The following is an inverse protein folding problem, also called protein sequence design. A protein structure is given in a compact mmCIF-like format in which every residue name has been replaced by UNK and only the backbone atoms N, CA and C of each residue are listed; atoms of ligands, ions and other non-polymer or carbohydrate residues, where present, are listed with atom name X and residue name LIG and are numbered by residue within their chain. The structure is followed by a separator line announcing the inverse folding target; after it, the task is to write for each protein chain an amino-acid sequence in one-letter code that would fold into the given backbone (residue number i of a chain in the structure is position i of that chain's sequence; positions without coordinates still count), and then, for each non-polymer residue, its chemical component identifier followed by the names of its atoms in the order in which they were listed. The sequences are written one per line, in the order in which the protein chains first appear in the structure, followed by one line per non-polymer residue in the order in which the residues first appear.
data_IF_452283426027
#
_entry.id   IF_452283426027
#
_cell.length_a   1.000
_cell.length_b   1.000
_cell.length_c   1.000
_cell.angle_alpha   90.00
_cell.angle_beta   90.00
_cell.angle_gamma   90.00
#
_symmetry.space_group_name_H-M   'P 1'
#
loop_
_entity.id
_entity.type
_entity.pdbx_description
1 polymer ?
#
# COMPACT_ATOMS: atom_id res chain seq x y z
N UNK A 1 -22.77 -27.04 -23.13
CA UNK A 1 -21.80 -27.54 -24.05
C UNK A 1 -20.35 -26.56 -24.12
N UNK A 2 -19.70 -26.87 -23.59
CA UNK A 2 -18.71 -26.31 -23.91
C UNK A 2 -17.54 -26.05 -24.94
N UNK A 3 -17.78 -25.34 -26.19
CA UNK A 3 -17.06 -25.79 -27.16
C UNK A 3 -15.49 -25.41 -27.25
N UNK A 4 -15.13 -26.29 -27.95
CA UNK A 4 -13.56 -26.34 -27.63
C UNK A 4 -12.75 -26.36 -29.43
N UNK A 5 -12.18 -25.20 -29.37
CA UNK A 5 -11.17 -25.07 -30.67
C UNK A 5 -10.26 -25.47 -30.77
N UNK A 6 -9.98 -26.06 -32.01
CA UNK A 6 -8.28 -26.86 -32.47
C UNK A 6 -7.41 -25.61 -32.95
N UNK A 7 -6.00 -25.17 -32.48
CA UNK A 7 -5.82 -24.36 -33.46
C UNK A 7 -5.89 -22.92 -32.95
N UNK A 8 -4.70 -22.35 -33.44
CA UNK A 8 -4.88 -20.87 -33.43
C UNK A 8 -4.57 -19.88 -34.44
N UNK A 9 -4.78 -19.12 -35.05
CA UNK A 9 -5.05 -18.48 -35.99
C UNK A 9 -3.14 -17.44 -35.85
N UNK A 10 -3.17 -16.89 -34.62
CA UNK A 10 -1.76 -16.24 -34.59
C UNK A 10 -1.32 -16.17 -33.34
N UNK A 11 -0.10 -15.98 -32.67
CA UNK A 11 0.41 -15.53 -31.88
C UNK A 11 1.45 -14.51 -31.95
N UNK A 12 1.21 -13.82 -30.79
CA UNK A 12 1.61 -12.31 -30.96
C UNK A 12 2.50 -11.90 -29.37
N UNK A 13 3.31 -11.87 -28.81
CA UNK A 13 4.00 -12.00 -27.83
C UNK A 13 2.64 -12.12 -26.61
N UNK A 14 2.01 -11.55 -25.43
CA UNK A 14 1.15 -12.30 -24.94
C UNK A 14 -0.32 -12.53 -25.51
N UNK A 15 -0.39 -12.46 -27.01
CA UNK A 15 -1.76 -12.69 -27.29
C UNK A 15 -1.91 -13.24 -28.28
N UNK A 16 -3.13 -14.39 -28.34
CA UNK A 16 -3.50 -15.27 -29.42
C UNK A 16 -4.85 -14.89 -30.15
N UNK A 17 -4.85 -15.43 -31.02
CA UNK A 17 -6.06 -15.10 -32.08
C UNK A 17 -6.76 -15.82 -32.24
N UNK A 18 -7.82 -16.47 -32.15
CA UNK A 18 -8.92 -17.17 -32.13
C UNK A 18 -9.95 -16.71 -33.28
N UNK A 19 -10.22 -17.74 -34.25
CA UNK A 19 -10.42 -17.43 -35.38
C UNK A 19 -12.47 -18.19 -35.26
N UNK A 20 -13.51 -17.64 -36.13
CA UNK A 20 -13.96 -19.14 -36.33
C UNK A 20 -14.90 -18.90 -34.91
N UNK A 21 -15.02 -18.08 -33.79
CA UNK A 21 -15.53 -18.10 -32.10
C UNK A 21 -16.97 -17.40 -32.26
N UNK A 22 -18.12 -18.60 -31.91
CA UNK A 22 -18.74 -17.78 -31.60
C UNK A 22 -19.15 -17.80 -30.18
N UNK A 23 -20.13 -16.75 -29.85
CA UNK A 23 -20.69 -16.08 -28.89
C UNK A 23 -19.14 -16.13 -27.59
N UNK A 24 -18.65 -15.23 -27.95
CA UNK A 24 -17.57 -15.07 -27.34
C UNK A 24 -18.03 -13.67 -26.64
N UNK A 25 -17.04 -13.49 -24.82
CA UNK A 25 -17.75 -12.19 -24.40
C UNK A 25 -15.96 -11.67 -24.15
N UNK A 26 -16.33 -10.24 -24.28
CA UNK A 26 -15.18 -9.18 -23.69
C UNK A 26 -15.09 -9.80 -21.72
N UNK A 27 -13.79 -9.88 -21.40
CA UNK A 27 -13.23 -10.27 -20.17
C UNK A 27 -13.89 -11.48 -19.75
N UNK A 28 -14.02 -12.94 -20.87
CA UNK A 28 -14.14 -14.09 -20.72
C UNK A 28 -13.00 -14.56 -20.63
N UNK A 29 -13.09 -15.80 -19.40
CA UNK A 29 -12.17 -16.45 -19.65
C UNK A 29 -11.92 -17.67 -20.61
N UNK A 30 -10.80 -18.12 -20.86
CA UNK A 30 -10.21 -18.77 -21.82
C UNK A 30 -9.34 -20.21 -21.44
N UNK A 31 -9.68 -21.14 -21.26
CA UNK A 31 -8.97 -22.30 -20.98
C UNK A 31 -7.75 -22.78 -22.07
N UNK A 32 -6.94 -22.83 -22.15
CA UNK A 32 -5.86 -23.73 -23.11
C UNK A 32 -5.21 -25.21 -22.66
N UNK A 33 -5.29 -26.12 -23.63
CA UNK A 33 -4.54 -26.98 -23.31
C UNK A 33 -3.52 -27.42 -24.07
N UNK A 34 -1.90 -27.41 -23.79
CA UNK A 34 -0.96 -27.24 -24.80
C UNK A 34 -0.14 -28.69 -24.30
N UNK A 35 0.33 -28.89 -25.22
CA UNK A 35 1.14 -30.38 -25.43
C UNK A 35 1.21 -31.70 -24.66
N UNK A 36 -0.29 -31.83 -24.51
CA UNK A 36 -1.18 -33.21 -23.93
C UNK A 36 -1.30 -32.96 -22.54
N UNK A 37 -0.86 -32.37 -21.87
CA UNK A 37 -1.68 -31.36 -20.37
C UNK A 37 -1.34 -30.39 -20.04
N UNK A 38 0.18 -29.24 -20.28
CA UNK A 38 0.19 -28.03 -19.77
C UNK A 38 -1.57 -26.95 -20.18
N UNK A 39 -2.03 -27.29 -18.71
CA UNK A 39 -3.19 -25.87 -19.17
C UNK A 39 -2.57 -24.14 -18.56
N UNK A 40 -2.81 -23.71 -19.59
CA UNK A 40 -2.73 -22.05 -19.76
C UNK A 40 -4.36 -21.30 -19.74
N UNK A 41 -4.35 -20.20 -18.86
CA UNK A 41 -5.52 -19.54 -18.69
C UNK A 41 -5.13 -18.10 -19.66
N UNK A 42 -6.17 -17.56 -20.51
CA UNK A 42 -6.35 -16.59 -20.85
C UNK A 42 -7.49 -15.46 -20.81
N UNK A 43 -7.52 -14.29 -20.87
CA UNK A 43 -9.37 -13.35 -21.02
C UNK A 43 -9.18 -12.96 -22.45
N UNK A 44 -10.35 -12.69 -22.88
CA UNK A 44 -10.60 -12.24 -23.98
C UNK A 44 -10.83 -10.45 -23.99
N UNK A 45 -9.76 -10.35 -24.52
CA UNK A 45 -9.51 -8.37 -24.57
C UNK A 45 -9.70 -8.42 -25.99
N UNK A 46 -10.72 -8.39 -27.15
CA UNK A 46 -11.18 -7.90 -28.07
C UNK A 46 -12.05 -8.94 -28.67
N UNK A 47 -12.99 -8.54 -29.36
CA UNK A 47 -13.97 -9.60 -30.07
C UNK A 47 -14.17 -8.81 -31.41
N UNK A 48 -14.45 -9.43 -32.26
CA UNK A 48 -14.78 -9.07 -33.95
C UNK A 48 -15.12 -9.55 -34.14
N UNK A 49 -16.31 -9.94 -35.66
CA UNK A 49 -17.53 -10.41 -35.74
C UNK A 49 -17.31 -12.30 -35.64
N UNK A 50 -16.08 -12.69 -35.99
CA UNK A 50 -15.86 -13.93 -35.82
C UNK A 50 -14.23 -14.40 -34.93
N UNK A 51 -13.82 -13.26 -34.60
CA UNK A 51 -12.13 -13.48 -34.43
C UNK A 51 -12.41 -13.23 -32.82
N UNK A 52 -11.74 -13.65 -31.70
CA UNK A 52 -11.13 -13.14 -30.54
C UNK A 52 -9.51 -12.97 -30.59
N UNK A 53 -9.21 -11.84 -29.90
CA UNK A 53 -7.90 -11.63 -29.67
C UNK A 53 -8.00 -12.14 -27.66
N UNK A 54 -7.36 -13.07 -27.31
CA UNK A 54 -7.18 -13.76 -25.83
C UNK A 54 -5.39 -13.31 -25.19
N UNK A 55 -5.31 -12.67 -24.41
CA UNK A 55 -4.48 -12.55 -23.89
C UNK A 55 -4.52 -13.49 -22.74
N UNK A 56 -3.13 -14.59 -23.12
CA UNK A 56 -2.60 -15.25 -22.01
C UNK A 56 -1.65 -14.77 -20.91
N UNK A 57 -2.13 -15.43 -19.58
CA UNK A 57 -1.63 -15.16 -18.49
C UNK A 57 -0.32 -15.72 -18.01
N UNK A 58 -0.18 -16.66 -18.54
CA UNK A 58 1.52 -17.63 -17.95
C UNK A 58 2.15 -18.13 -18.93
N UNK A 59 1.88 -16.47 -20.08
CA UNK A 59 3.04 -16.66 -21.52
C UNK A 59 2.43 -17.59 -22.66
N UNK A 60 3.03 -17.15 -24.06
CA UNK A 60 2.51 -18.21 -25.15
C UNK A 60 4.05 -18.95 -25.40
N UNK A 61 4.55 -19.21 -24.38
CA UNK A 61 6.12 -19.41 -24.86
C UNK A 61 5.84 -21.16 -25.70
N UNK A 62 5.13 -22.42 -24.95
CA UNK A 62 5.11 -23.30 -25.44
C UNK A 62 3.21 -23.68 -26.22
N UNK A 63 3.02 -22.12 -26.64
CA UNK A 63 1.54 -22.25 -27.57
C UNK A 63 1.66 -22.99 -29.15
N UNK A 64 1.29 -23.77 -29.48
CA UNK A 64 1.47 -23.88 -30.83
C UNK A 64 0.38 -23.98 -31.78
N UNK A 65 0.28 -22.79 -33.03
CA UNK A 65 -0.55 -22.75 -34.00
C UNK A 65 -1.56 -23.57 -33.98
N UNK A 66 -1.31 -25.29 -34.14
CA UNK A 66 -1.77 -26.50 -34.49
C UNK A 66 -2.60 -27.21 -34.15
N UNK A 67 -1.90 -27.07 -32.52
CA UNK A 67 -1.95 -27.92 -31.56
C UNK A 67 -2.42 -27.58 -30.22
N UNK A 68 -2.82 -26.33 -30.16
CA UNK A 68 -3.63 -25.88 -28.92
C UNK A 68 -5.19 -25.94 -28.80
N UNK A 69 -5.31 -26.70 -28.06
CA UNK A 69 -6.84 -26.76 -27.60
C UNK A 69 -7.31 -26.09 -26.99
N UNK A 70 -8.64 -24.98 -27.10
CA UNK A 70 -9.13 -23.73 -26.66
C UNK A 70 -10.24 -23.86 -26.45
N UNK A 71 -10.61 -23.14 -24.78
CA UNK A 71 -11.93 -23.76 -24.22
C UNK A 71 -12.40 -22.41 -23.99
N UNK A 72 -13.84 -21.69 -24.37
CA UNK A 72 -14.05 -21.24 -23.52
C UNK A 72 -15.00 -21.08 -22.52
N UNK A 73 -14.89 -20.46 -20.94
CA UNK A 73 -15.43 -20.80 -19.71
C UNK A 73 -17.04 -20.16 -19.98
N UNK A 74 -17.75 -19.20 -20.50
CA UNK A 74 -18.43 -18.55 -20.21
C UNK A 74 -18.63 -17.45 -19.08
N UNK A 75 -17.78 -17.10 -18.30
CA UNK A 75 -17.74 -16.15 -17.09
C UNK A 75 -16.31 -15.82 -17.33
N UNK A 76 -16.15 -14.57 -16.70
CA UNK A 76 -14.85 -13.59 -16.61
C UNK A 76 -13.99 -14.67 -14.87
N UNK A 77 -12.48 -14.15 -14.93
CA UNK A 77 -11.90 -14.95 -14.40
C UNK A 77 -12.61 -14.43 -12.48
N UNK A 78 -12.72 -15.59 -11.84
CA UNK A 78 -13.60 -15.81 -10.34
C UNK A 78 -12.48 -16.67 -9.37
N UNK A 79 -12.05 -16.31 -8.18
CA UNK A 79 -11.27 -16.46 -7.13
C UNK A 79 -12.53 -17.53 -6.40
N UNK A 80 -12.08 -18.61 -6.00
CA UNK A 80 -12.93 -19.06 -4.67
C UNK A 80 -12.22 -19.06 -3.43
N UNK A 81 -13.17 -18.75 -2.78
CA UNK A 81 -13.10 -17.82 -1.62
C UNK A 81 -13.66 -18.55 -0.46
N UNK A 82 -12.82 -18.98 0.97
CA UNK A 82 -13.76 -19.56 2.16
C UNK A 82 -12.58 -18.23 3.30
N UNK A 83 -12.75 -18.19 4.59
CA UNK A 83 -11.75 -17.88 5.27
C UNK A 83 -10.52 -18.83 5.65
N UNK A 84 -10.48 -19.95 4.99
CA UNK A 84 -9.16 -20.61 4.94
C UNK A 84 -8.28 -20.34 4.17
N UNK A 85 -8.71 -18.89 3.04
CA UNK A 85 -7.43 -18.04 2.90
C UNK A 85 -6.35 -17.52 3.92
N UNK A 86 -7.01 -17.30 5.40
CA UNK A 86 -5.97 -16.71 6.36
C UNK A 86 -5.06 -17.35 6.32
N UNK A 87 -3.56 -17.29 6.72
CA UNK A 87 -2.33 -17.80 6.57
C UNK A 87 -1.94 -18.36 5.21
N UNK A 88 -2.64 -17.85 4.26
CA UNK A 88 -2.12 -19.13 3.33
C UNK A 88 -1.62 -17.85 2.18
N UNK A 89 -0.48 -18.74 1.21
CA UNK A 89 0.32 -18.21 0.24
C UNK A 89 -0.15 -18.34 -1.22
N UNK A 90 -0.46 -17.64 -2.06
CA UNK A 90 -0.98 -17.76 -3.15
C UNK A 90 0.01 -16.70 -4.75
N UNK A 91 -0.28 -17.72 -5.78
CA UNK A 91 0.43 -16.74 -6.94
C UNK A 91 -0.58 -15.45 -7.46
N UNK A 92 0.08 -14.75 -8.33
CA UNK A 92 -0.33 -13.47 -8.75
C UNK A 92 -1.89 -13.92 -9.15
N UNK A 93 -1.96 -14.81 -9.40
CA UNK A 93 -3.86 -15.39 -9.64
C UNK A 93 -4.62 -15.89 -9.28
N UNK A 94 -4.15 -16.33 -8.07
CA UNK A 94 -4.83 -16.93 -6.81
C UNK A 94 -4.45 -18.30 -6.49
N UNK A 95 -3.53 -18.94 -7.19
CA UNK A 95 -3.42 -20.77 -7.11
C UNK A 95 -2.73 -20.62 -5.54
N UNK A 96 -3.12 -21.39 -4.96
CA UNK A 96 -1.96 -21.54 -3.60
C UNK A 96 -0.77 -21.99 -3.65
N UNK A 97 0.44 -21.48 -3.05
CA UNK A 97 1.91 -22.03 -3.19
C UNK A 97 2.32 -22.62 -2.46
N UNK A 98 1.77 -22.59 -1.12
CA UNK A 98 2.26 -23.02 -0.05
C UNK A 98 2.37 -24.15 0.53
N UNK A 99 1.68 -25.18 -0.19
CA UNK A 99 1.95 -26.98 -0.86
C UNK A 99 0.89 -27.32 0.80
N UNK A 100 -0.18 -26.41 0.50
CA UNK A 100 -1.27 -26.61 1.74
C UNK A 100 -2.08 -27.20 1.14
N UNK A 101 -2.61 -27.55 -0.32
CA UNK A 101 -3.54 -27.67 -1.28
C UNK A 101 -4.32 -26.92 -1.68
N UNK A 102 -5.58 -26.80 -2.32
CA UNK A 102 -7.03 -26.31 -2.93
C UNK A 102 -7.39 -25.79 -1.36
N UNK A 103 -8.07 -24.81 -1.87
CA UNK A 103 -8.60 -24.04 -0.55
C UNK A 103 -10.35 -24.98 -1.09
N UNK A 104 -11.17 -25.17 0.13
CA UNK A 104 -12.45 -25.32 -0.35
C UNK A 104 -13.32 -24.22 -0.34
N UNK A 105 -13.70 -23.90 -1.39
CA UNK A 105 -14.33 -22.60 -1.59
C UNK A 105 -15.81 -22.44 -0.95
N UNK A 106 -16.01 -21.64 -0.27
CA UNK A 106 -17.19 -21.48 0.14
C UNK A 106 -18.48 -20.94 -1.08
N UNK A 107 -17.42 -19.82 -1.44
CA UNK A 107 -18.19 -18.96 -2.92
C UNK A 107 -17.15 -18.41 -3.72
N UNK A 108 -17.26 -18.39 -5.01
CA UNK A 108 -16.60 -17.67 -6.62
C UNK A 108 -16.93 -16.55 -6.37
N UNK A 109 -15.92 -15.54 -6.77
CA UNK A 109 -15.90 -14.06 -6.42
C UNK A 109 -15.37 -13.61 -8.03
N UNK A 110 -16.16 -12.90 -8.83
CA UNK A 110 -15.51 -11.97 -9.87
C UNK A 110 -14.42 -11.29 -9.55
N UNK A 111 -12.94 -11.15 -10.23
CA UNK A 111 -11.70 -10.35 -9.41
C UNK A 111 -11.70 -9.18 -9.91
N UNK A 112 -12.80 -8.90 -10.67
CA UNK A 112 -12.87 -7.34 -11.02
C UNK A 112 -13.43 -6.29 -10.49
N UNK A 113 -14.61 -7.02 -9.49
CA UNK A 113 -14.96 -6.46 -8.30
C UNK A 113 -16.11 -5.62 -8.60
N UNK A 114 -16.48 -4.94 -7.92
CA UNK A 114 -17.47 -3.81 -8.60
C UNK A 114 -17.12 -2.47 -7.57
N UNK A 115 -17.17 -1.36 -8.37
CA UNK A 115 -16.82 0.24 -7.51
C UNK A 115 -17.56 0.23 -6.01
N UNK A 116 -17.34 0.26 -4.86
CA UNK A 116 -18.29 0.42 -4.01
C UNK A 116 -19.59 1.65 -4.11
N UNK A 117 -20.38 1.07 -4.33
CA UNK A 117 -21.37 2.56 -4.39
C UNK A 117 -21.12 3.96 -3.44
N UNK A 118 -20.83 4.81 -3.83
CA UNK A 118 -20.71 6.11 -3.25
C UNK A 118 -21.64 6.41 -2.27
N UNK A 119 -22.83 5.82 -2.40
CA UNK A 119 -24.54 6.43 -1.61
C UNK A 119 -24.28 5.22 -0.40
N UNK A 120 -23.74 3.80 -0.60
CA UNK A 120 -23.55 3.77 0.18
C UNK A 120 -22.00 3.46 1.28
N UNK A 121 -21.41 4.38 1.08
CA UNK A 121 -20.13 4.17 1.68
C UNK A 121 -20.56 5.29 3.11
N UNK A 122 -19.75 4.68 4.08
CA UNK A 122 -19.63 5.93 5.65
C UNK A 122 -18.82 6.37 5.94
N UNK A 123 -18.60 7.38 6.14
CA UNK A 123 -17.81 8.28 6.20
C UNK A 123 -16.65 7.47 7.51
N UNK A 124 -15.34 7.52 7.02
CA UNK A 124 -14.31 6.71 8.10
C UNK A 124 -14.30 7.77 8.75
N UNK A 125 -13.59 7.46 9.96
CA UNK A 125 -13.57 8.04 11.60
C UNK A 125 -12.27 7.42 12.58
N UNK A 126 -12.25 5.40 12.14
CA UNK A 126 -11.83 4.82 12.71
C UNK A 126 -10.20 5.34 12.64
N UNK A 127 -9.18 5.05 13.40
CA UNK A 127 -7.63 4.73 13.24
C UNK A 127 -7.21 3.19 13.26
N UNK A 128 -5.68 3.49 12.01
CA UNK A 128 -5.11 1.90 12.53
C UNK A 128 -4.16 2.11 13.12
N UNK A 129 -4.08 1.53 14.42
CA UNK A 129 -2.76 1.81 14.67
C UNK A 129 -1.41 0.99 13.93
N UNK A 130 -0.45 2.03 13.30
CA UNK A 130 0.58 1.14 12.71
C UNK A 130 1.70 0.76 13.31
N UNK A 131 1.71 1.73 14.58
CA UNK A 131 3.23 1.42 15.60
C UNK A 131 4.53 2.32 15.06
N UNK A 132 4.16 2.99 14.25
CA UNK A 132 5.08 4.21 14.15
C UNK A 132 4.57 5.60 13.74
N UNK A 133 5.83 6.50 14.81
CA UNK A 133 5.23 7.52 15.03
C UNK A 133 4.95 8.12 14.09
N UNK A 134 5.68 8.44 13.30
CA UNK A 134 5.61 9.31 12.18
C UNK A 134 4.23 9.15 10.90
N UNK A 135 4.04 7.96 11.04
CA UNK A 135 2.96 7.61 10.51
C UNK A 135 1.29 8.08 11.66
N UNK A 136 1.20 7.42 12.25
CA UNK A 136 0.22 7.33 13.74
C UNK A 136 -0.02 8.64 14.54
N UNK A 137 1.13 9.79 14.52
CA UNK A 137 1.45 10.80 15.33
C UNK A 137 1.16 12.32 13.82
N UNK A 138 1.31 12.31 12.50
CA UNK A 138 1.33 13.12 11.85
C UNK A 138 0.37 12.83 10.23
N UNK A 139 0.11 11.54 10.42
CA UNK A 139 -0.36 10.86 8.78
C UNK A 139 -1.27 9.83 9.51
N UNK A 140 -1.76 9.92 10.33
CA UNK A 140 -2.65 8.94 11.16
C UNK A 140 -3.25 7.81 9.66
N UNK A 141 -3.57 6.52 9.83
CA UNK A 141 -4.31 5.70 8.97
C UNK A 141 -5.49 5.90 9.63
N UNK A 142 -6.32 5.87 8.35
CA UNK A 142 -8.26 6.26 9.20
C UNK A 142 -8.53 4.71 8.57
N UNK A 143 -9.41 3.88 9.16
CA UNK A 143 -10.25 2.61 8.63
C UNK A 143 -11.01 2.64 7.10
N UNK A 144 -10.85 2.42 6.30
CA UNK A 144 -11.32 2.72 4.68
C UNK A 144 -10.74 3.51 4.04
N UNK A 145 -9.61 4.54 4.02
CA UNK A 145 -8.64 5.15 3.75
C UNK A 145 -7.77 4.21 2.73
N UNK A 146 -7.12 5.41 1.73
CA UNK A 146 -6.50 4.71 1.04
C UNK A 146 -5.58 5.89 0.83
N UNK A 147 -4.09 5.53 1.76
CA UNK A 147 -3.10 6.25 2.51
C UNK A 147 -1.83 5.64 1.59
N UNK A 148 -1.19 5.82 0.17
CA UNK A 148 -0.37 5.63 -0.70
C UNK A 148 1.30 5.89 0.01
N UNK A 149 2.37 4.96 0.16
CA UNK A 149 3.49 5.60 0.70
C UNK A 149 4.14 5.69 -0.99
N UNK A 150 4.92 7.12 -1.13
CA UNK A 150 5.68 7.62 -2.12
C UNK A 150 7.24 7.05 -1.44
N UNK A 151 7.86 5.63 -2.24
CA UNK A 151 9.14 5.38 -2.20
C UNK A 151 10.04 6.05 -3.41
N UNK A 152 11.36 5.94 -3.30
CA UNK A 152 12.53 5.55 -4.08
C UNK A 152 12.64 4.57 -4.15
N UNK A 153 13.87 3.98 -5.27
CA UNK A 153 14.84 3.27 -5.78
C UNK A 153 15.74 2.69 -4.81
N UNK A 154 16.15 1.82 -3.92
CA UNK A 154 16.92 1.54 -2.59
C UNK A 154 16.80 2.31 -1.14
N UNK A 155 15.38 2.74 -1.24
CA UNK A 155 14.79 3.60 0.23
C UNK A 155 14.10 2.35 0.47
N UNK A 156 14.07 2.25 1.67
CA UNK A 156 13.79 0.93 2.97
C UNK A 156 11.83 0.82 3.25
N UNK A 157 11.40 0.64 1.93
CA UNK A 157 9.71 0.79 1.83
C UNK A 157 9.18 -0.76 1.92
N UNK A 158 10.44 -2.00 1.72
CA UNK A 158 9.98 -3.09 2.01
C UNK A 158 10.10 -3.71 3.63
N UNK A 159 11.18 -3.01 4.44
CA UNK A 159 11.35 -3.01 5.88
C UNK A 159 9.86 -2.32 6.40
N UNK A 160 9.94 -0.88 5.72
CA UNK A 160 8.36 -0.21 6.63
C UNK A 160 7.07 -1.05 6.13
N UNK A 161 7.01 -1.87 5.15
CA UNK A 161 5.82 -2.58 4.75
C UNK A 161 6.09 -3.49 5.50
N UNK A 162 6.91 -4.35 5.97
CA UNK A 162 6.95 -5.25 6.57
C UNK A 162 6.48 -5.08 8.36
N UNK A 163 7.40 -3.88 9.10
CA UNK A 163 6.96 -3.65 10.17
C UNK A 163 5.45 -2.92 10.59
N UNK A 164 4.79 -2.21 8.98
CA UNK A 164 3.07 -2.26 9.43
C UNK A 164 2.27 -3.32 9.62
N UNK A 165 2.85 -4.34 8.65
CA UNK A 165 1.80 -5.96 8.84
C UNK A 165 2.30 -6.64 9.92
N UNK A 166 3.50 -6.35 10.82
CA UNK A 166 4.00 -6.91 12.46
C UNK A 166 2.76 -5.97 13.44
N UNK A 167 3.01 -4.79 12.83
CA UNK A 167 2.44 -4.29 13.83
C UNK A 167 0.99 -3.61 14.01
N UNK A 168 0.62 -3.46 12.42
CA UNK A 168 -0.96 -2.79 12.44
C UNK A 168 -2.01 -3.79 13.28
N UNK A 169 -2.81 -2.75 14.08
CA UNK A 169 -4.07 -3.00 14.99
C UNK A 169 -5.01 -2.26 14.74
N UNK A 170 -6.28 -2.91 15.43
CA UNK A 170 -7.28 -1.77 15.74
C UNK A 170 -6.70 -0.97 17.37
N UNK A 171 -6.27 -0.95 17.61
CA UNK A 171 -6.03 -0.87 19.29
C UNK A 171 -6.42 -1.66 19.93
N UNK A 172 -7.55 -1.31 21.05
CA UNK A 172 -7.97 -1.68 22.37
C UNK A 172 -9.40 -2.58 21.73
N UNK A 173 -9.17 -2.73 20.63
CA UNK A 173 -10.31 -2.86 20.00
C UNK A 173 -10.83 -4.46 19.61
N UNK A 174 -11.81 -5.31 20.11
CA UNK A 174 -12.10 -6.99 20.12
C UNK A 174 -12.37 -7.04 18.33
N UNK A 175 -12.44 -6.12 17.71
CA UNK A 175 -13.13 -6.33 16.11
C UNK A 175 -12.14 -7.14 15.34
N UNK A 176 -12.80 -8.13 14.76
CA UNK A 176 -11.63 -8.75 13.84
C UNK A 176 -10.76 -8.37 12.79
N UNK A 177 -9.32 -8.36 13.05
CA UNK A 177 -8.53 -7.73 12.11
C UNK A 177 -7.48 -8.67 11.74
N UNK A 178 -7.47 -8.67 10.13
CA UNK A 178 -6.72 -9.63 9.47
C UNK A 178 -5.85 -8.41 7.41
N UNK A 179 -5.09 -8.87 7.45
CA UNK A 179 -3.83 -8.77 6.36
C UNK A 179 -4.04 -9.04 5.18
N UNK A 180 -4.69 -8.58 3.86
CA UNK A 180 -3.78 -8.67 3.01
C UNK A 180 -2.53 -7.91 1.81
N UNK A 181 -1.76 -9.42 1.99
CA UNK A 181 -0.24 -8.64 1.10
C UNK A 181 -0.71 -8.81 -0.05
N UNK A 182 -0.04 -8.22 -0.75
CA UNK A 182 0.08 -8.13 -2.54
C UNK A 182 1.46 -7.37 -3.38
N UNK A 183 2.47 -8.82 -3.41
CA UNK A 183 3.70 -8.14 -4.20
C UNK A 183 3.17 -8.11 -5.46
N UNK A 184 3.90 -7.56 -6.40
CA UNK A 184 3.75 -7.39 -8.12
C UNK A 184 4.81 -7.22 -8.43
N UNK A 185 5.53 -7.95 -9.36
CA UNK A 185 6.93 -8.06 -9.46
C UNK A 185 8.08 -7.46 -9.22
N UNK A 186 8.42 -8.13 -7.63
CA UNK A 186 9.00 -8.29 -6.53
C UNK A 186 9.92 -9.47 -7.08
N UNK A 187 11.25 -9.28 -6.55
CA UNK A 187 12.51 -10.39 -6.87
C UNK A 187 11.96 -10.85 -5.54
N UNK A 188 12.69 -12.06 -6.19
CA UNK A 188 12.47 -13.44 -4.74
C UNK A 188 12.87 -13.34 -3.84
N UNK A 189 13.97 -12.57 -3.79
CA UNK A 189 14.49 -12.09 -2.20
C UNK A 189 13.69 -11.26 -1.67
N UNK A 190 13.22 -10.66 -1.79
CA UNK A 190 12.19 -9.69 -1.35
C UNK A 190 10.55 -10.76 -0.93
N UNK A 191 10.65 -11.51 -2.19
CA UNK A 191 9.22 -11.87 -1.84
C UNK A 191 9.81 -13.56 -0.71
N UNK A 192 10.92 -13.45 -0.65
CA UNK A 192 11.22 -14.92 0.37
C UNK A 192 11.57 -14.25 1.81
N UNK A 193 12.22 -12.80 1.66
CA UNK A 193 12.17 -11.41 3.04
C UNK A 193 10.62 -11.37 3.62
N UNK A 194 9.77 -11.25 2.96
CA UNK A 194 8.20 -11.03 3.72
C UNK A 194 7.74 -12.04 3.86
N UNK A 195 7.72 -13.17 3.35
CA UNK A 195 7.31 -14.65 3.82
C UNK A 195 7.85 -15.00 5.31
N UNK A 196 9.25 -14.94 5.07
CA UNK A 196 10.09 -15.42 6.68
C UNK A 196 9.96 -14.03 7.72
N UNK A 197 9.54 -12.66 7.50
CA UNK A 197 9.22 -11.76 8.26
C UNK A 197 8.11 -12.18 9.21
N UNK A 198 7.11 -12.64 8.64
CA UNK A 198 5.65 -12.74 9.03
C UNK A 198 5.56 -14.22 9.53
N UNK A 199 6.71 -15.23 9.06
CA UNK A 199 6.85 -16.41 9.78
C UNK A 199 7.41 -16.18 10.89
N UNK A 200 8.35 -15.84 11.05
CA UNK A 200 8.84 -15.65 12.08
C UNK A 200 8.18 -14.98 13.61
N UNK A 201 7.92 -13.27 13.13
CA UNK A 201 7.04 -12.90 13.42
C UNK A 201 5.34 -13.36 14.38
N UNK A 202 5.27 -14.75 13.92
CA UNK A 202 4.20 -15.20 14.26
C UNK A 202 2.79 -14.74 13.60
N UNK A 203 2.79 -13.46 13.03
CA UNK A 203 1.72 -12.75 12.33
C UNK A 203 1.00 -13.06 11.32
N UNK A 204 1.27 -14.47 10.71
CA UNK A 204 1.39 -15.23 8.89
C UNK A 204 -0.51 -15.80 9.25
N UNK A 205 -0.69 -16.02 10.34
CA UNK A 205 -2.05 -16.70 10.41
C UNK A 205 -3.31 -15.53 10.02
N UNK A 206 -3.11 -14.46 10.30
CA UNK A 206 -4.18 -13.05 10.03
C UNK A 206 -3.16 -12.15 8.36
N UNK A 207 -2.68 -13.21 8.06
CA UNK A 207 -2.08 -12.43 6.75
C UNK A 207 -2.03 -13.43 5.64
N UNK A 208 -3.26 -12.84 4.36
CA UNK A 208 -2.94 -13.57 3.05
C UNK A 208 -2.35 -12.86 2.08
N UNK A 209 -1.36 -13.19 1.68
CA UNK A 209 -0.18 -13.46 0.76
C UNK A 209 -0.94 -13.53 -1.00
N UNK A 210 -0.63 -13.03 -1.88
CA UNK A 210 -0.30 -12.96 -3.10
C UNK A 210 1.06 -12.48 -3.68
N UNK A 211 1.30 -13.34 -4.20
CA UNK A 211 2.83 -12.86 -5.25
C UNK A 211 2.98 -13.00 -6.21
N UNK A 212 3.28 -12.20 -7.34
CA UNK A 212 3.82 -12.15 -8.35
C UNK A 212 5.54 -12.00 -8.20
N UNK A 213 6.56 -12.87 -9.08
CA UNK A 213 7.79 -12.49 -8.76
C UNK A 213 8.01 -11.27 -9.96
N UNK A 214 9.37 -11.00 -10.63
CA UNK A 214 9.94 -10.41 -11.64
C UNK A 214 10.03 -10.87 -12.91
N UNK A 215 10.00 -12.48 -12.12
CA UNK A 215 10.17 -13.29 -13.67
C UNK A 215 9.24 -14.13 -13.84
N UNK A 216 8.00 -13.55 -13.06
CA UNK A 216 6.70 -14.04 -13.46
C UNK A 216 5.52 -13.13 -14.95
N UNK A 217 4.67 -14.01 -15.15
CA UNK A 217 4.51 -13.21 -16.40
C UNK A 217 3.67 -11.82 -15.98
N UNK A 218 4.17 -11.13 -17.16
CA UNK A 218 3.79 -9.47 -16.92
C UNK A 218 1.95 -9.58 -16.87
N UNK A 219 1.28 -10.66 -17.61
CA UNK A 219 0.35 -10.45 -17.31
C UNK A 219 -0.76 -11.16 -16.12
N UNK A 220 -0.10 -11.61 -15.69
CA UNK A 220 -0.77 -11.93 -13.92
C UNK A 220 -0.66 -10.91 -13.09
N UNK A 221 0.73 -9.85 -13.73
CA UNK A 221 0.99 -8.53 -12.58
C UNK A 221 -0.11 -7.91 -12.44
N UNK A 222 -1.28 -7.70 -13.92
CA UNK A 222 -2.43 -6.78 -14.20
C UNK A 222 -2.99 -7.11 -12.99
N UNK A 223 -3.30 -8.79 -12.67
CA UNK A 223 -4.62 -9.53 -12.33
C UNK A 223 -4.36 -9.36 -10.59
N UNK A 224 -2.62 -9.47 -9.98
CA UNK A 224 -2.28 -9.80 -9.06
C UNK A 224 -3.69 -8.99 -7.80
N UNK A 225 -3.73 -7.27 -8.10
CA UNK A 225 -3.90 -6.74 -7.29
C UNK A 225 -5.67 -6.75 -6.89
N UNK A 226 -6.05 -7.32 -8.52
CA UNK A 226 -7.51 -7.28 -8.26
C UNK A 226 -8.25 -8.75 -7.52
N UNK A 227 -7.00 -9.63 -7.39
CA UNK A 227 -7.53 -11.01 -6.97
C UNK A 227 -7.25 -10.84 -5.57
N UNK A 228 -6.50 -10.10 -5.06
CA UNK A 228 -5.91 -9.22 -3.56
C UNK A 228 -7.03 -8.91 -2.81
N UNK A 229 -7.38 -7.32 -4.00
CA UNK A 229 -8.72 -6.76 -3.35
C UNK A 229 -10.39 -7.70 -3.35
N UNK A 230 -10.31 -8.82 -4.09
CA UNK A 230 -11.12 -9.52 -4.03
C UNK A 230 -11.29 -10.19 -2.83
N UNK A 231 -10.15 -11.15 -1.83
CA UNK A 231 -10.32 -11.39 -1.58
C UNK A 231 -10.36 -10.89 0.18
N UNK A 232 -9.95 -9.22 -0.17
CA UNK A 232 -10.12 -8.65 1.22
C UNK A 232 -11.56 -8.20 1.32
N UNK A 233 -12.19 -7.67 0.37
CA UNK A 233 -13.68 -7.47 -0.06
C UNK A 233 -14.23 -8.56 0.83
N UNK A 234 -13.96 -10.10 -0.31
CA UNK A 234 -14.98 -11.33 0.66
C UNK A 234 -14.62 -10.95 2.18
N UNK A 235 -13.87 -11.23 2.93
CA UNK A 235 -13.36 -10.90 4.06
C UNK A 235 -13.41 -9.99 5.12
N UNK A 236 -13.80 -8.59 4.68
CA UNK A 236 -14.47 -7.28 4.91
C UNK A 236 -15.62 -7.13 4.81
N UNK A 237 -16.72 -7.64 3.78
CA UNK A 237 -18.11 -7.31 3.50
C UNK A 237 -19.09 -8.90 3.74
N UNK A 238 -18.48 -9.74 3.84
CA UNK A 238 -19.55 -10.91 4.10
C UNK A 238 -18.60 -11.66 4.99
N UNK A 239 -17.55 -11.21 5.98
CA UNK A 239 -17.03 -12.01 7.29
C UNK A 239 -16.86 -10.82 8.45
N UNK A 240 -17.31 -9.58 8.12
CA UNK A 240 -17.54 -8.67 8.81
C UNK A 240 -15.55 -8.37 9.50
N UNK A 241 -14.57 -8.21 8.93
CA UNK A 241 -13.63 -7.94 9.13
C UNK A 241 -13.00 -6.65 8.77
N UNK A 242 -12.15 -6.03 9.57
CA UNK A 242 -11.52 -4.92 9.02
C UNK A 242 -9.67 -5.47 8.71
N UNK A 243 -10.28 -5.34 7.15
CA UNK A 243 -8.89 -5.88 6.57
C UNK A 243 -7.67 -4.33 5.96
N UNK A 244 -6.91 -4.36 6.13
CA UNK A 244 -5.39 -3.84 5.74
C UNK A 244 -5.27 -4.24 4.46
N UNK A 245 -4.80 -3.50 3.31
CA UNK A 245 -4.32 -4.25 1.95
C UNK A 245 -3.16 -3.39 1.68
N UNK A 246 -1.74 -4.03 1.49
CA UNK A 246 -1.11 -3.40 1.47
C UNK A 246 -0.51 -4.07 -0.22
N UNK A 247 -0.58 -3.27 -0.89
CA UNK A 247 0.15 -3.12 -2.76
C UNK A 247 1.27 -2.91 -2.68
N UNK A 248 2.48 -3.87 -3.22
CA UNK A 248 3.69 -3.24 -3.12
C UNK A 248 3.65 -4.43 -4.73
N UNK A 249 4.84 -3.73 -5.92
CA UNK A 249 4.85 -2.18 -6.00
C UNK A 249 4.27 -1.64 -7.16
N UNK A 250 3.20 -0.77 -7.32
CA UNK A 250 2.27 -0.38 -7.83
C UNK A 250 3.14 0.85 -8.96
N UNK A 251 4.15 0.73 -8.98
CA UNK A 251 4.81 1.10 -10.17
C UNK A 251 5.33 -0.05 -11.34
N UNK A 252 5.21 -1.22 -10.56
CA UNK A 252 5.87 -2.84 -11.69
C UNK A 252 4.30 -2.96 -11.82
N UNK A 253 3.21 -2.44 -11.39
CA UNK A 253 1.67 -2.85 -11.90
C UNK A 253 1.49 -2.10 -13.18
N UNK A 254 2.28 -0.35 -13.01
CA UNK A 254 1.73 0.38 -14.50
C UNK A 254 2.74 0.02 -15.16
N UNK A 255 4.13 -0.56 -15.30
CA UNK A 255 5.42 -0.88 -16.07
C UNK A 255 4.32 -1.95 -16.86
N UNK A 256 3.93 -2.88 -16.47
CA UNK A 256 3.30 -3.94 -16.75
C UNK A 256 2.00 -3.68 -17.56
N UNK A 257 1.56 -2.51 -17.43
CA UNK A 257 0.26 -1.81 -18.26
C UNK A 257 0.94 -1.28 -19.43
N UNK A 258 1.61 -0.76 -19.14
CA UNK A 258 3.06 -0.06 -20.06
C UNK A 258 3.39 -0.97 -21.54
N UNK A 259 3.46 -1.72 -20.51
CA UNK A 259 4.17 -3.24 -21.91
C UNK A 259 3.33 -4.25 -22.73
N UNK A 260 2.09 -4.42 -21.69
CA UNK A 260 0.91 -4.55 -22.38
C UNK A 260 -0.06 -3.86 -23.68
N UNK A 261 0.19 -2.54 -22.80
CA UNK A 261 -0.64 -1.66 -24.24
C UNK A 261 0.40 -1.63 -24.97
N UNK A 262 1.39 -1.25 -24.78
CA UNK A 262 2.75 -1.15 -26.19
C UNK A 262 2.43 -2.64 -26.87
N UNK A 263 2.69 -3.88 -26.35
CA UNK A 263 2.51 -4.81 -27.48
C UNK A 263 0.96 -5.11 -28.18
N UNK A 264 0.14 -4.45 -27.58
CA UNK A 264 -1.39 -4.30 -28.79
C UNK A 264 -1.39 -3.01 -29.96
N UNK A 265 -0.41 -1.93 -29.67
CA UNK A 265 0.06 -1.34 -30.81
C UNK A 265 -1.18 -0.18 -30.15
N UNK A 266 -1.08 0.19 -28.99
CA UNK A 266 -2.30 1.09 -28.36
C UNK A 266 -1.35 2.41 -28.82
N UNK A 267 -1.92 3.28 -29.05
CA UNK A 267 -1.44 4.86 -29.12
C UNK A 267 -0.66 5.00 -27.56
N UNK A 268 0.63 5.26 -27.20
CA UNK A 268 0.74 6.00 -26.00
C UNK A 268 0.28 7.30 -25.74
N UNK A 269 0.07 7.22 -24.57
CA UNK A 269 -0.31 8.53 -23.44
C UNK A 269 1.44 9.26 -22.96
N UNK A 270 0.98 10.03 -22.05
CA UNK A 270 2.31 10.84 -21.15
C UNK A 270 3.34 9.62 -20.69
N UNK A 271 4.77 9.74 -20.68
CA UNK A 271 5.49 9.08 -20.37
C UNK A 271 5.65 7.37 -21.50
N UNK A 272 4.74 7.33 -21.96
CA UNK A 272 4.60 5.77 -22.41
C UNK A 272 3.57 5.04 -21.95
N UNK A 273 2.45 5.86 -21.19
CA UNK A 273 1.71 5.01 -19.99
C UNK A 273 0.28 5.11 -21.23
N UNK A 274 -0.35 3.91 -21.37
CA UNK A 274 -1.53 3.96 -22.09
C UNK A 274 -2.64 4.90 -21.45
N UNK A 275 -3.63 5.48 -22.04
CA UNK A 275 -4.14 6.75 -21.81
C UNK A 275 -5.02 6.37 -21.02
N UNK A 276 -5.49 5.43 -20.33
CA UNK A 276 -6.75 4.82 -19.53
C UNK A 276 -5.98 4.43 -18.12
N UNK A 277 -4.36 4.96 -17.99
CA UNK A 277 -3.36 4.43 -16.69
C UNK A 277 -4.73 5.09 -15.10
N UNK A 278 -4.81 6.34 -15.57
CA UNK A 278 -5.82 6.53 -14.40
C UNK A 278 -7.17 5.83 -14.49
N UNK A 279 -8.11 5.36 -14.83
CA UNK A 279 -9.07 4.65 -14.55
C UNK A 279 -8.90 3.10 -14.50
N UNK A 280 -7.46 2.57 -14.40
CA UNK A 280 -6.95 1.53 -14.02
C UNK A 280 -6.60 1.61 -12.65
N UNK A 281 -5.98 2.37 -11.75
CA UNK A 281 -5.67 3.06 -10.62
C UNK A 281 -6.85 2.83 -10.39
N UNK A 282 -7.90 3.65 -10.69
CA UNK A 282 -9.29 4.37 -9.84
C UNK A 282 -9.98 2.63 -9.41
N UNK A 283 -9.81 2.01 -10.45
CA UNK A 283 -10.62 0.63 -10.28
C UNK A 283 -10.40 -0.31 -9.40
N UNK A 284 -8.60 0.01 -8.82
CA UNK A 284 -8.19 -0.48 -7.72
C UNK A 284 -8.36 0.04 -6.64
N UNK A 285 -7.78 1.48 -6.60
CA UNK A 285 -8.19 1.97 -5.38
C UNK A 285 -9.26 2.70 -4.86
N UNK A 286 -10.29 2.72 -5.53
CA UNK A 286 -11.86 2.92 -5.23
C UNK A 286 -13.10 1.93 -4.81
N UNK A 287 -11.75 0.58 -4.39
CA UNK A 287 -12.39 -0.66 -3.61
C UNK A 287 -11.98 -0.90 -2.06
N UNK A 288 -11.32 0.36 -1.95
CA UNK A 288 -11.21 0.87 -0.30
C UNK A 288 -11.93 1.23 0.45
N UNK A 289 -12.89 1.41 1.34
CA UNK A 289 -13.72 1.97 1.75
C UNK A 289 -14.91 1.43 3.22
N UNK A 290 -15.73 1.71 3.83
CA UNK A 290 -16.60 0.85 4.71
C UNK A 290 -18.03 1.46 4.35
N UNK A 291 -18.92 0.26 4.58
CA UNK A 291 -19.71 0.36 3.85
C UNK A 291 -21.35 0.46 5.00
N UNK A 292 -22.23 1.14 4.68
CA UNK A 292 -22.91 1.37 5.27
C UNK A 292 -23.69 0.00 5.65
N UNK A 293 -23.94 -0.22 6.93
CA UNK A 293 -24.54 -1.67 7.03
C UNK A 293 -24.13 -2.89 6.94
N UNK A 294 -22.97 -2.82 6.92
CA UNK A 294 -21.90 -3.50 6.89
C UNK A 294 -20.73 -3.53 8.05
N UNK A 295 -19.88 -4.40 9.18
CA UNK A 295 -19.29 -4.18 9.86
C UNK A 295 -17.95 -4.09 9.50
N UNK A 296 -17.58 -4.92 8.26
CA UNK A 296 -16.28 -4.89 8.10
C UNK A 296 -15.71 -3.58 7.27
N UNK A 297 -14.23 -3.53 6.92
CA UNK A 297 -13.70 -2.43 5.86
C UNK A 297 -12.36 -2.93 5.18
N UNK A 298 -12.31 -2.28 3.89
CA UNK A 298 -10.95 -2.23 3.23
C UNK A 298 -10.30 -1.16 2.93
N UNK A 299 -9.11 -0.48 3.89
CA UNK A 299 -8.14 0.23 4.03
C UNK A 299 -7.13 -0.24 3.27
N UNK A 300 -6.39 0.93 2.78
CA UNK A 300 -5.77 0.74 1.42
C UNK A 300 -3.57 1.17 2.12
N UNK A 301 -2.63 0.38 1.88
CA UNK A 301 -1.62 1.06 1.50
C UNK A 301 -0.94 0.50 0.43
N UNK A 302 -1.18 1.29 -0.82
CA UNK A 302 -0.49 1.14 -1.86
C UNK A 302 1.23 1.78 -1.58
N UNK A 303 1.95 0.60 -1.82
CA UNK A 303 3.58 1.34 -2.50
C UNK A 303 4.13 1.00 -3.54
N UNK A 304 4.35 2.78 -4.11
CA UNK A 304 5.02 3.03 -5.20
C UNK A 304 6.36 3.99 -5.18
N UNK A 305 7.09 3.18 -5.83
CA UNK A 305 8.28 3.81 -6.10
C UNK A 305 8.35 4.53 -7.59
N UNK A 306 8.75 5.91 -6.99
CA UNK A 306 9.05 7.09 -8.13
C UNK A 306 10.51 7.20 -8.60
N UNK A 307 10.39 6.65 -10.47
CA UNK A 307 11.39 6.73 -10.72
C UNK A 307 11.87 8.09 -10.92
N UNK A 308 13.35 8.39 -10.50
CA UNK A 308 14.08 9.30 -10.34
C UNK A 308 13.99 9.93 -9.19
N UNK A 309 13.39 9.59 -8.07
CA UNK A 309 12.60 10.40 -7.22
C UNK A 309 11.57 11.66 -7.54
N UNK A 310 11.07 11.28 -8.37
CA UNK A 310 10.26 12.56 -9.34
C UNK A 310 8.55 12.33 -8.79
N UNK A 311 8.16 13.25 -7.70
CA UNK A 311 6.77 13.31 -7.72
C UNK A 311 6.10 13.79 -8.29
N UNK A 312 6.19 14.22 -9.83
CA UNK A 312 5.42 14.46 -11.08
C UNK A 312 5.43 13.72 -11.93
N UNK A 313 5.89 12.50 -11.95
CA UNK A 313 5.58 11.31 -12.83
C UNK A 313 4.37 10.36 -12.79
N UNK A 314 3.77 10.72 -13.76
CA UNK A 314 2.40 10.23 -13.96
C UNK A 314 2.19 9.13 -12.69
N UNK A 315 2.74 8.39 -12.44
CA UNK A 315 2.37 7.31 -11.59
C UNK A 315 1.95 7.89 -9.95
N UNK A 316 2.99 8.52 -9.54
CA UNK A 316 2.55 9.35 -7.90
C UNK A 316 1.60 9.97 -8.42
N UNK A 317 1.67 11.19 -9.18
CA UNK A 317 1.00 12.46 -9.81
C UNK A 317 -0.52 11.96 -9.81
N UNK A 318 -1.20 10.74 -10.71
CA UNK A 318 -2.12 10.03 -10.80
C UNK A 318 -2.73 9.53 -9.38
N UNK A 319 -2.06 8.89 -8.54
CA UNK A 319 -2.10 8.42 -7.61
C UNK A 319 -2.83 9.34 -6.30
N UNK A 320 -1.93 10.70 -6.24
CA UNK A 320 -2.62 11.68 -5.23
C UNK A 320 -3.52 11.89 -5.66
N UNK A 321 -3.78 12.19 -7.08
CA UNK A 321 -5.19 12.42 -7.39
C UNK A 321 -6.52 11.66 -6.72
N UNK A 322 -6.48 10.57 -6.86
CA UNK A 322 -7.64 9.26 -6.64
C UNK A 322 -7.58 8.95 -5.15
N UNK A 323 -6.24 9.12 -4.37
CA UNK A 323 -6.41 9.01 -2.92
C UNK A 323 -6.33 9.91 -1.56
N UNK A 324 -6.39 9.99 -0.66
CA UNK A 324 -6.91 10.34 0.25
C UNK A 324 -5.44 11.19 1.17
N UNK A 325 -4.60 11.32 0.15
CA UNK A 325 -3.24 11.76 0.90
C UNK A 325 -1.87 11.07 0.55
N UNK A 326 -0.69 10.61 1.18
CA UNK A 326 0.14 10.40 0.88
C UNK A 326 1.45 10.17 1.81
N UNK A 327 2.26 9.64 1.81
CA UNK A 327 3.36 9.36 3.14
C UNK A 327 4.59 9.21 2.12
N UNK A 328 5.64 10.24 2.07
CA UNK A 328 6.53 10.22 1.20
C UNK A 328 8.02 9.60 2.11
N UNK A 329 8.57 9.03 1.25
CA UNK A 329 9.94 8.89 1.99
C UNK A 329 11.36 10.02 1.30
N UNK A 330 12.16 9.70 1.75
CA UNK A 330 13.06 10.80 1.76
C UNK A 330 14.82 10.02 1.68
N UNK A 331 15.48 10.36 0.32
CA UNK A 331 16.30 10.04 0.58
C UNK A 331 17.93 10.57 1.29
N UNK A 332 17.52 11.58 1.82
CA UNK A 332 18.01 12.72 2.57
C UNK A 332 18.55 12.09 3.75
N UNK A 333 17.27 11.48 4.45
CA UNK A 333 17.07 11.45 5.89
C UNK A 333 17.46 10.11 5.79
N UNK A 334 17.27 9.23 4.90
CA UNK A 334 18.12 7.43 4.66
C UNK A 334 19.72 7.78 4.64
N UNK A 335 20.04 8.33 3.78
CA UNK A 335 21.52 9.15 3.79
C UNK A 335 21.95 9.42 5.38
N UNK A 336 20.94 9.72 6.31
CA UNK A 336 21.64 10.36 7.59
C UNK A 336 21.43 9.10 8.59
N UNK A 337 21.17 7.85 7.74
CA UNK A 337 20.95 6.85 8.67
C UNK A 337 19.02 6.81 9.22
N UNK A 338 18.51 7.95 9.06
CA UNK A 338 16.98 8.05 9.82
C UNK A 338 16.74 6.70 9.66
N UNK A 339 15.47 5.68 10.10
CA UNK A 339 14.75 5.05 9.80
C UNK A 339 13.21 4.81 10.75
N UNK A 340 11.90 5.10 10.16
CA UNK A 340 11.47 5.06 8.48
C UNK A 340 12.05 6.42 8.00
N UNK A 341 12.76 6.54 6.74
CA UNK A 341 12.79 7.88 6.37
C UNK A 341 12.13 8.95 5.30
N UNK A 342 10.51 8.83 6.48
CA UNK A 342 9.14 9.55 6.50
C UNK A 342 9.41 10.99 6.29
N UNK A 343 9.51 11.59 5.19
CA UNK A 343 9.59 13.36 4.72
C UNK A 343 7.85 13.76 5.48
N UNK A 344 8.41 14.57 6.57
CA UNK A 344 6.80 14.83 7.18
C UNK A 344 6.12 15.99 6.58
N UNK A 345 6.99 17.22 5.75
CA UNK A 345 6.16 18.05 5.13
C UNK A 345 5.34 17.96 4.21
N UNK A 346 6.03 16.89 2.71
CA UNK A 346 5.72 16.71 1.95
C UNK A 346 3.88 15.38 1.93
N UNK A 347 4.13 14.81 3.19
CA UNK A 347 3.41 14.08 3.77
C UNK A 347 2.24 14.24 4.07
N UNK A 348 1.08 14.15 4.23
CA UNK A 348 -0.46 14.18 4.38
C UNK A 348 -1.22 12.56 4.38
N UNK A 349 -2.27 12.77 5.65
CA UNK A 349 -3.57 12.03 5.86
C UNK A 349 -4.82 13.01 5.77
N UNK A 350 -5.20 13.06 4.30
CA UNK A 350 -6.97 14.33 4.67
C UNK A 350 -7.89 13.65 5.36
N UNK A 351 -8.31 12.73 5.56
CA UNK A 351 -9.18 11.79 6.67
C UNK A 351 -8.56 12.09 8.36
N UNK A 352 -7.39 12.59 8.43
CA UNK A 352 -6.82 12.63 10.02
C UNK A 352 -7.86 12.87 10.84
N UNK A 353 -7.48 14.87 10.47
CA UNK A 353 -8.49 15.62 11.34
C UNK A 353 -10.12 15.03 11.94
N UNK A 354 -10.53 13.98 11.19
CA UNK A 354 -12.04 13.16 11.70
C UNK A 354 -11.99 12.07 12.46
N UNK A 355 -10.46 11.82 12.46
CA UNK A 355 -10.27 10.09 12.98
C UNK A 355 -9.53 10.37 14.44
N UNK A 356 -9.19 11.48 14.62
CA UNK A 356 -8.04 11.63 15.96
C UNK A 356 -8.89 12.37 16.78
N UNK A 357 -8.35 12.79 18.20
CA UNK A 357 -8.51 13.45 19.24
C UNK A 357 -9.83 12.50 19.99
N UNK A 358 -10.13 13.56 20.92
CA UNK A 358 -11.04 13.24 22.03
C UNK A 358 -12.34 11.86 21.44
N UNK A 359 -12.30 10.14 22.10
CA UNK A 359 -12.89 9.42 21.74
C UNK A 359 -12.04 8.44 20.46
N UNK A 360 -11.16 9.11 19.99
CA UNK A 360 -10.57 8.26 19.17
C UNK A 360 -9.04 7.91 19.40
N UNK A 361 -8.26 9.40 19.72
CA UNK A 361 -7.45 9.23 20.16
C UNK A 361 -7.31 10.02 21.50
N UNK A 362 -5.90 10.72 21.58
CA UNK A 362 -5.60 11.63 23.11
C UNK A 362 -6.33 12.97 22.77
N UNK A 363 -6.67 13.65 23.42
CA UNK A 363 -7.73 14.89 22.86
C UNK A 363 -6.67 15.82 22.34
N UNK A 364 -5.43 15.78 22.82
CA UNK A 364 -4.37 16.88 22.62
C UNK A 364 -3.72 16.71 20.97
N UNK A 365 -4.18 15.63 20.57
CA UNK A 365 -3.41 14.44 19.54
C UNK A 365 -3.33 15.82 18.09
N UNK A 366 -4.45 16.29 18.13
CA UNK A 366 -4.70 17.44 16.62
C UNK A 366 -3.36 19.07 16.98
N UNK A 367 -4.07 19.05 18.01
CA UNK A 367 -2.95 20.30 18.76
C UNK A 367 -1.66 20.29 18.49
N UNK A 368 -1.12 18.84 19.10
CA UNK A 368 0.41 18.28 18.34
C UNK A 368 0.96 17.98 17.16
N UNK A 369 0.10 17.67 16.44
CA UNK A 369 0.12 17.40 14.98
C UNK A 369 0.61 18.36 13.94
N UNK A 370 -0.50 19.16 14.19
CA UNK A 370 -0.67 20.60 13.91
C UNK A 370 1.18 21.73 14.03
N UNK A 371 1.55 21.11 15.48
CA UNK A 371 2.64 22.52 16.19
C UNK A 371 3.76 21.57 15.70
N UNK A 372 4.03 20.07 15.93
CA UNK A 372 4.91 19.59 15.42
C UNK A 372 5.20 19.73 13.80
N UNK A 373 4.41 19.80 12.92
CA UNK A 373 4.21 20.37 11.56
C UNK A 373 4.98 21.47 11.42
N UNK A 374 4.32 22.53 12.16
CA UNK A 374 4.81 23.82 12.31
C UNK A 374 5.99 24.53 12.59
N UNK A 375 6.55 23.38 13.72
CA UNK A 375 7.72 24.06 14.02
C UNK A 375 9.01 23.26 13.16
N UNK A 376 8.89 22.28 12.37
CA UNK A 376 9.17 21.38 11.82
C UNK A 376 9.47 21.94 10.35
N UNK A 377 8.43 22.74 9.69
CA UNK A 377 8.68 23.54 8.64
C UNK A 377 9.21 24.77 8.83
N UNK A 378 9.47 25.36 10.07
CA UNK A 378 10.74 26.27 10.64
C UNK A 378 12.17 26.24 10.60
N UNK A 379 12.07 24.91 11.39
CA UNK A 379 13.36 24.10 10.92
C UNK A 379 14.10 24.51 9.81
N UNK A 380 13.38 24.23 8.35
CA UNK A 380 13.70 24.01 7.37
C UNK A 380 13.93 25.84 6.95
N UNK A 381 13.78 26.51 7.32
CA UNK A 381 13.68 27.87 7.38
C UNK A 381 14.91 28.31 7.78
N UNK A 382 15.35 27.96 9.49
CA UNK A 382 16.91 27.93 10.00
C UNK A 382 17.86 27.51 9.27
N UNK A 383 17.79 26.05 8.84
CA UNK A 383 18.82 25.64 8.30
C UNK A 383 18.66 25.85 6.85
N UNK A 384 18.25 26.86 5.50
CA UNK A 384 18.65 27.78 4.81
C UNK A 384 19.12 28.82 5.48
N UNK A 385 18.70 29.78 6.36
CA UNK A 385 19.32 30.83 6.86
C UNK A 385 21.01 30.26 7.20
N UNK A 386 20.93 29.12 7.86
CA UNK A 386 22.52 28.51 8.77
C UNK A 386 23.44 28.41 7.31
N UNK A 387 22.81 27.76 6.13
CA UNK A 387 23.52 27.43 5.08
C UNK A 387 24.11 29.15 4.32
N UNK A 388 23.55 30.35 4.30
CA UNK A 388 23.89 31.28 3.36
C UNK A 388 24.47 32.65 4.85
N UNK A 389 24.42 32.44 5.98
CA UNK A 389 24.86 33.69 6.81
C UNK A 389 25.72 33.01 8.20
N UNK A 390 25.91 31.41 7.96
CA UNK A 390 26.54 30.51 9.06
C UNK A 390 25.70 29.94 10.46
N UNK A 391 26.25 28.85 10.99
CA UNK A 391 25.01 28.62 12.45
C UNK A 391 25.58 30.02 13.26
N UNK A 392 26.48 30.61 13.37
CA UNK A 392 26.94 30.97 14.52
C UNK A 392 26.45 32.36 14.60
N UNK A 393 25.85 33.02 13.39
CA UNK A 393 25.37 34.22 13.44
C UNK A 393 23.57 33.74 13.34
N UNK A 394 23.22 32.80 13.35
CA UNK A 394 21.91 32.71 13.84
C UNK A 394 21.24 33.54 15.28
N UNK A 395 19.98 33.41 15.24
CA UNK A 395 19.51 33.86 16.33
C UNK A 395 19.28 32.84 17.57
N UNK A 396 19.46 33.51 18.79
CA UNK A 396 19.00 32.07 19.71
C UNK A 396 18.18 31.10 19.16
N UNK A 397 16.81 31.88 18.75
CA UNK A 397 15.25 30.87 18.72
C UNK A 397 15.71 30.01 17.70
N UNK A 398 17.01 30.56 16.20
CA UNK A 398 16.91 29.53 15.18
C UNK A 398 17.78 28.65 15.51
N UNK A 399 18.53 28.56 16.34
CA UNK A 399 19.71 27.74 17.15
C UNK A 399 19.03 26.78 18.25
N UNK A 400 17.80 27.33 18.76
CA UNK A 400 16.88 26.37 18.95
C UNK A 400 16.00 25.29 18.04
N UNK A 401 15.52 25.83 17.00
CA UNK A 401 14.95 25.34 16.04
C UNK A 401 15.57 24.25 15.18
N UNK A 402 17.48 24.39 14.99
CA UNK A 402 18.12 23.61 14.80
C UNK A 402 18.58 22.30 15.84
N UNK A 403 18.24 22.39 16.93
CA UNK A 403 18.41 21.56 17.73
C UNK A 403 16.96 20.80 17.79
N UNK A 404 15.93 21.15 18.16
CA UNK A 404 14.70 20.24 17.73
C UNK A 404 14.83 19.49 16.56
N UNK A 405 15.09 20.09 15.34
CA UNK A 405 14.82 19.54 13.96
C UNK A 405 15.65 17.88 14.17
N UNK A 406 17.18 18.48 14.86
CA UNK A 406 17.49 17.51 15.02
C UNK A 406 17.35 15.82 15.75
N UNK A 407 16.98 16.48 16.95
CA UNK A 407 16.29 15.34 18.14
C UNK A 407 14.53 14.83 17.18
N UNK A 408 13.82 15.93 16.65
CA UNK A 408 12.85 15.61 15.84
C UNK A 408 13.06 14.52 14.94
N UNK A 409 13.84 14.41 14.45
CA UNK A 409 14.40 13.55 13.09
C UNK A 409 15.00 12.55 13.73
N UNK A 410 15.83 11.69 14.78
CA UNK A 410 16.71 11.01 14.95
C UNK A 410 15.29 10.34 16.01
N UNK A 411 14.81 11.33 17.03
CA UNK A 411 13.77 10.50 18.63
C UNK A 411 12.37 10.41 17.77
N UNK A 412 11.79 10.95 17.29
CA UNK A 412 10.47 11.08 16.47
C UNK A 412 10.46 10.08 15.25
N UNK A 413 10.80 10.87 13.99
CA UNK A 413 10.41 10.16 12.94
C UNK A 413 11.54 8.84 12.95
N UNK A 414 12.96 8.76 13.17
CA UNK A 414 14.04 7.64 13.79
C UNK A 414 13.13 7.00 14.79
N UNK A 415 13.22 5.50 14.46
CA UNK A 415 12.61 4.35 14.85
C UNK A 415 13.18 2.66 14.92
N UNK A 416 13.07 2.18 15.58
CA UNK A 416 13.55 0.76 15.73
C UNK A 416 12.87 -0.24 14.25
N UNK A 417 13.12 -0.87 13.77
CA UNK A 417 12.60 -1.42 12.22
C UNK A 417 11.47 -2.88 13.31
N UNK A 418 11.67 -3.04 14.56
CA UNK A 418 10.98 -3.83 15.50
C UNK A 418 10.46 -2.75 16.65
N UNK A 419 10.54 -1.75 16.45
CA UNK A 419 10.18 -0.64 17.72
C UNK A 419 8.33 -0.60 17.55
N UNK A 420 7.31 -0.96 18.05
CA UNK A 420 5.88 -0.23 18.56
C UNK A 420 5.93 0.55 19.33
N UNK A 421 5.35 1.49 19.17
CA UNK A 421 5.06 3.03 19.48
C UNK A 421 3.78 2.85 19.80
N UNK A 422 3.13 2.40 21.25
CA UNK A 422 1.73 3.59 21.12
C UNK A 422 1.31 4.66 20.93
N UNK A 423 0.10 5.20 20.79
CA UNK A 423 -0.46 6.74 20.54
C UNK A 423 0.19 7.58 21.53
N UNK A 424 -0.03 6.77 22.75
CA UNK A 424 0.13 7.22 23.69
C UNK A 424 2.18 7.99 24.13
N UNK A 425 2.75 7.07 23.44
CA UNK A 425 4.08 7.31 23.32
C UNK A 425 4.66 7.97 22.56
N UNK A 426 4.02 7.94 21.26
CA UNK A 426 3.90 8.79 20.12
C UNK A 426 3.78 10.46 20.85
N UNK A 427 2.83 10.25 21.54
CA UNK A 427 2.40 12.11 21.83
C UNK A 427 2.95 12.04 22.82
N UNK A 428 3.29 11.57 23.99
CA UNK A 428 4.32 12.46 24.81
C UNK A 428 5.57 12.41 24.56
N UNK A 429 6.08 11.49 23.45
CA UNK A 429 7.58 11.74 22.81
C UNK A 429 7.44 13.33 21.96
N UNK A 430 6.16 13.66 21.15
CA UNK A 430 6.05 14.73 20.62
C UNK A 430 6.10 15.85 21.38
N UNK A 431 5.37 15.91 22.75
CA UNK A 431 5.54 16.96 23.93
C UNK A 431 7.01 16.75 24.59
N UNK A 432 7.92 15.78 25.04
CA UNK A 432 9.15 16.30 25.02
C UNK A 432 9.97 16.67 23.96
N UNK A 433 9.83 16.60 22.95
CA UNK A 433 10.30 17.41 22.09
C UNK A 433 9.94 18.87 21.75
N UNK A 434 8.53 19.03 22.59
CA UNK A 434 8.24 20.48 21.63
C UNK A 434 8.66 21.33 23.20
N UNK A 435 8.96 20.91 24.39
CA UNK A 435 9.88 21.08 25.55
C UNK A 435 11.43 21.38 25.64
N UNK A 436 11.22 21.64 24.40
CA UNK A 436 13.31 21.95 23.45
C UNK A 436 12.85 23.31 22.96
N UNK A 437 11.49 23.72 22.80
CA UNK A 437 11.20 24.94 22.73
C UNK A 437 10.55 26.02 23.21
N UNK A 438 10.71 27.46 23.62
CA UNK A 438 9.86 28.67 24.47
C UNK A 438 8.28 27.98 24.10
N UNK A 439 8.03 28.24 25.09
CA UNK A 439 6.09 28.04 25.52
C UNK A 439 5.51 29.12 24.22
N UNK A 440 6.08 30.35 23.77
CA UNK A 440 5.97 31.41 22.71
C UNK A 440 5.63 31.13 21.85
N UNK A 441 6.75 29.92 21.18
CA UNK A 441 6.68 29.25 19.65
C UNK A 441 5.63 28.24 19.70
N UNK A 442 5.05 27.59 20.61
CA UNK A 442 4.14 26.95 20.49
C UNK A 442 2.22 27.48 20.11
N UNK A 443 2.68 28.37 19.16
CA UNK A 443 1.23 29.44 19.08
C UNK A 443 -0.18 28.53 18.82
N UNK A 444 0.41 27.50 17.64
CA UNK A 444 -0.98 26.05 17.23
C UNK A 444 -1.88 25.33 18.11
N UNK A 445 -1.20 25.45 20.23
CA UNK A 445 -1.72 24.62 20.75
C UNK A 445 -2.65 25.57 21.61
N UNK A 446 -3.72 24.90 21.73
CA UNK A 446 -4.85 25.80 22.77
C UNK A 446 -3.71 26.05 24.25
N UNK A 447 -4.53 26.62 24.74
CA UNK A 447 -3.68 27.52 26.25
C UNK A 447 -3.68 26.14 27.26
N UNK A 448 -5.03 25.49 27.46
CA UNK A 448 -5.18 24.62 28.18
C UNK A 448 -4.37 23.62 28.09
N UNK A 449 -4.33 23.38 26.86
CA UNK A 449 -3.23 21.98 26.44
C UNK A 449 -2.09 22.06 26.64
N UNK A 450 -1.62 23.39 26.45
CA UNK A 450 -0.16 24.05 26.79
C UNK A 450 -0.18 23.78 28.64
N UNK A 451 -1.24 24.20 29.14
CA UNK A 451 -1.07 24.09 30.72
C UNK A 451 -0.71 22.82 31.26
N UNK A 452 -1.65 21.77 30.57
CA UNK A 452 -1.44 20.12 31.34
C UNK A 452 -0.50 19.79 31.02
N UNK A 453 0.02 19.69 29.62
CA UNK A 453 1.08 19.03 28.82
C UNK A 453 2.53 19.37 28.29
N UNK A 454 2.38 20.91 28.68
CA UNK A 454 4.15 21.46 27.96
C UNK A 454 4.74 21.36 29.06
N UNK A 455 6.06 20.36 29.23
CA UNK A 455 6.93 21.08 30.05
C UNK A 455 8.46 21.04 29.30
N UNK A 456 9.14 22.57 30.15
CA UNK A 456 9.96 22.94 29.07
C UNK A 456 11.37 21.59 29.71
N UNK A 457 11.81 21.34 27.99
CA UNK A 457 12.94 19.67 28.14
C UNK A 457 14.25 20.52 28.10
N UNK A 458 15.57 20.19 28.56
CA UNK A 458 16.65 20.10 27.71
C UNK A 458 17.47 19.17 27.11
N UNK A 459 18.39 18.93 26.23
CA UNK A 459 18.59 17.99 25.15
C UNK A 459 19.28 16.62 26.42
N UNK A 460 19.87 16.79 27.05
CA UNK A 460 20.43 15.70 28.49
C UNK A 460 19.36 15.46 29.19
N UNK A 461 18.06 16.18 29.15
CA UNK A 461 16.71 14.84 29.93
C UNK A 461 16.28 14.41 28.85
N UNK A 462 16.77 14.81 27.40
CA UNK A 462 16.15 13.73 26.40
C UNK A 462 16.91 12.65 26.27
N UNK A 463 18.17 12.66 26.20
CA UNK A 463 19.03 11.32 25.96
C UNK A 463 19.14 10.07 27.76
N UNK A 464 18.80 11.44 28.60
CA UNK A 464 18.20 10.55 30.22
C UNK A 464 17.58 9.90 30.04
N UNK A 465 15.75 10.44 29.88
CA UNK A 465 14.95 9.66 29.63
C UNK A 465 15.13 8.20 28.22
N UNK A 466 16.13 8.30 26.73
CA UNK A 466 15.76 7.73 26.23
C UNK A 466 16.97 6.09 26.83
N UNK A 467 18.39 6.70 27.25
CA UNK A 467 18.98 5.50 27.84
C UNK A 467 18.15 4.83 29.07
N UNK A 468 17.20 5.33 30.05
CA UNK A 468 16.54 4.68 31.02
C UNK A 468 15.66 3.91 30.45
N UNK A 469 14.82 4.31 28.93
CA UNK A 469 13.65 3.50 28.19
C UNK A 469 14.11 2.02 27.40
N UNK A 470 15.98 2.11 26.99
CA UNK A 470 16.81 1.36 26.96
C UNK A 470 16.62 0.07 27.35
N UNK A 471 17.19 0.98 28.39
CA UNK A 471 17.47 -0.01 29.81
C UNK A 471 16.68 -1.04 30.23
N UNK A 472 15.19 -0.30 30.13
CA UNK A 472 14.08 -1.31 30.61
C UNK A 472 13.60 -2.21 29.47
N UNK A 473 13.91 -2.07 28.37
CA UNK A 473 13.81 -3.16 27.39
C UNK A 473 14.95 -4.20 26.85
N UNK A 474 15.58 -4.52 27.47
CA UNK A 474 16.54 -5.22 27.78
C UNK A 474 16.45 -6.19 28.59
#
# INVERSE_FOLDING_TARGET
MAIEYLGLSEVNGPLVVLEGVKNASYEEIVEFTVDGNEKKLGRIVAVYEDKAVIQVFEGTSSMSLTNTHTRLTGHPMEIGLSEEILGRTFDGIGKPIDRMGPIDAEVRRNVNGLPLNPVTRKYPRNYIHTGISAIDGLTTLIRGQKLPIFSGNGLPHDQLAAQIVQQASLGDSDEKFAIVFAAMGVKYDVAEFFRRTFEESGVSDHVVMFLNLANDPVVERLITPKVALTAAEYLAFEKGMHILVILTDITSFCEAMREVSSSRGEIPSRKGYPGYLYSELATIYERAGIVEGVEGSVTQIPILTMPNDDITHPIPDLTGYITEGQIVLDRQLHGQSIYPPISVLPSLSRLMKDGIGEGYTRADHQDVANQLFSCYAKVGDARSLASVIGEDELSPIDKQYLVFGNEFEHEFIGQGMDENRSMEDTLNKAWELLGLLPREELDRVNTKVLDQYYHPTTIDAVAKAKAEADAMNE
#
